data_IF_906925118656
#
_entry.id   IF_906925118656
#
_cell.length_a   1.000
_cell.length_b   1.000
_cell.length_c   1.000
_cell.angle_alpha   90.00
_cell.angle_beta   90.00
_cell.angle_gamma   90.00
#
_symmetry.space_group_name_H-M   'P 1'
#
loop_
_entity.id
_entity.type
_entity.pdbx_description
1 polymer ?
#
# COMPACT_ATOMS: atom_id res chain seq x y z
N UNK A 1 28.34 -19.61 61.83
CA UNK A 1 26.97 -19.21 61.17
C UNK A 1 27.63 -19.36 60.06
N UNK A 2 26.23 -19.75 59.09
CA UNK A 2 26.81 -20.43 58.02
C UNK A 2 26.80 -20.27 56.55
N UNK A 3 27.36 -20.94 55.65
CA UNK A 3 27.78 -21.15 54.21
C UNK A 3 27.14 -20.20 53.40
N UNK A 4 28.24 -19.73 52.52
CA UNK A 4 28.03 -19.54 51.09
C UNK A 4 26.83 -20.17 50.50
N UNK A 5 25.63 -19.00 49.69
CA UNK A 5 25.81 -18.93 48.12
C UNK A 5 24.83 -18.46 47.33
N UNK A 6 25.90 -16.91 46.97
CA UNK A 6 25.54 -16.02 45.97
C UNK A 6 24.51 -16.94 45.30
N UNK A 7 23.21 -16.29 45.10
CA UNK A 7 22.14 -16.90 43.99
C UNK A 7 22.46 -16.38 43.33
N UNK A 8 23.08 -16.65 42.09
CA UNK A 8 23.26 -16.09 40.53
C UNK A 8 21.68 -16.02 40.10
N UNK A 9 21.41 -15.40 39.52
CA UNK A 9 20.10 -15.36 38.46
C UNK A 9 19.88 -16.49 37.49
N UNK A 10 19.13 -17.29 37.42
CA UNK A 10 18.20 -18.02 36.73
C UNK A 10 18.20 -17.33 35.37
N UNK A 11 19.07 -17.46 34.03
CA UNK A 11 18.93 -16.33 32.85
C UNK A 11 17.79 -16.83 32.07
N UNK A 12 17.64 -18.03 32.10
CA UNK A 12 16.76 -19.10 31.24
C UNK A 12 15.61 -19.97 32.12
N UNK A 13 15.07 -19.88 32.18
CA UNK A 13 13.54 -20.55 32.76
C UNK A 13 13.04 -21.78 31.79
N UNK A 14 13.45 -22.09 30.04
CA UNK A 14 12.70 -22.49 29.29
C UNK A 14 13.28 -24.21 29.55
N UNK A 15 12.71 -24.77 29.38
CA UNK A 15 13.08 -26.27 28.98
C UNK A 15 13.97 -26.30 27.57
N UNK A 16 14.79 -27.81 27.40
CA UNK A 16 15.63 -27.67 26.34
C UNK A 16 14.87 -28.17 24.88
N UNK A 17 13.06 -28.20 25.48
CA UNK A 17 12.24 -28.62 24.74
C UNK A 17 11.60 -27.48 23.88
N UNK A 18 11.91 -26.57 24.32
CA UNK A 18 11.59 -24.87 24.22
C UNK A 18 12.67 -24.21 23.02
N UNK A 19 13.99 -25.16 23.27
CA UNK A 19 14.89 -24.54 22.09
C UNK A 19 14.77 -25.74 20.96
N UNK A 20 14.27 -26.86 20.53
CA UNK A 20 13.95 -27.65 19.25
C UNK A 20 12.75 -27.52 18.72
N UNK A 21 11.64 -26.59 19.18
CA UNK A 21 10.11 -26.52 18.58
C UNK A 21 10.45 -25.23 17.64
N UNK A 22 10.26 -25.53 16.39
CA UNK A 22 9.83 -24.56 15.37
C UNK A 22 8.98 -23.73 16.23
N UNK A 23 9.76 -22.37 16.54
CA UNK A 23 8.84 -21.18 16.78
C UNK A 23 7.26 -21.03 15.63
N UNK A 24 6.59 -21.31 16.71
CA UNK A 24 5.26 -20.66 15.93
C UNK A 24 5.52 -19.61 15.18
N UNK A 25 5.67 -19.56 14.15
CA UNK A 25 5.70 -17.29 13.81
C UNK A 25 4.17 -17.77 13.81
N UNK A 26 3.67 -17.34 14.38
CA UNK A 26 2.38 -16.38 14.32
C UNK A 26 2.65 -15.52 13.51
N UNK A 27 2.36 -15.68 12.68
CA UNK A 27 1.93 -14.38 10.88
C UNK A 27 0.92 -13.69 11.58
N UNK A 28 0.86 -13.52 12.71
CA UNK A 28 -0.17 -12.08 12.34
C UNK A 28 -0.08 -11.24 11.09
N UNK A 29 -1.03 -11.56 10.17
CA UNK A 29 -0.89 -10.51 9.18
C UNK A 29 -1.87 -9.50 9.50
N UNK A 30 -0.77 -8.86 9.93
CA UNK A 30 -0.80 -6.85 10.10
C UNK A 30 -1.70 -6.53 9.41
N UNK A 31 -2.80 -6.42 9.23
CA UNK A 31 -3.96 -5.67 8.45
C UNK A 31 -3.37 -4.53 8.16
N UNK A 32 -2.93 -4.55 7.28
CA UNK A 32 -1.75 -2.95 7.01
C UNK A 32 -2.86 -1.85 6.55
N UNK A 33 -3.83 -2.78 6.00
CA UNK A 33 -5.05 -1.88 5.46
C UNK A 33 -5.95 -1.18 6.42
N UNK A 34 -5.78 -1.81 7.84
CA UNK A 34 -6.24 -0.67 8.92
C UNK A 34 -5.31 -0.50 9.79
N UNK A 35 -3.91 -0.36 9.46
CA UNK A 35 -3.25 0.63 10.09
C UNK A 35 -3.00 1.88 9.50
N UNK A 36 -3.61 2.99 9.52
CA UNK A 36 -3.73 4.05 8.98
C UNK A 36 -2.11 4.83 9.26
N UNK A 37 -1.29 5.44 8.44
CA UNK A 37 -0.26 5.95 8.55
C UNK A 37 -0.54 7.19 8.16
N UNK A 38 -0.05 8.53 9.35
CA UNK A 38 0.04 10.37 8.92
C UNK A 38 1.12 10.27 7.93
N UNK A 39 1.28 10.90 6.92
CA UNK A 39 2.04 11.22 5.77
C UNK A 39 1.48 12.65 4.90
N UNK A 40 2.74 13.90 4.95
CA UNK A 40 2.39 14.59 4.06
C UNK A 40 2.64 14.28 2.52
N UNK A 41 2.39 14.68 1.76
CA UNK A 41 2.53 14.42 0.02
C UNK A 41 3.03 15.63 -0.35
N UNK A 42 3.59 16.34 -1.25
CA UNK A 42 3.85 17.66 -1.96
C UNK A 42 3.29 17.49 -3.14
N UNK A 43 1.98 18.43 -3.56
CA UNK A 43 2.06 17.22 -5.09
C UNK A 43 1.97 19.15 -5.89
N UNK A 44 1.55 18.94 -7.17
CA UNK A 44 1.69 20.54 -7.92
C UNK A 44 0.62 21.07 -7.45
N UNK A 45 0.43 22.79 -8.12
CA UNK A 45 -1.20 23.19 -8.19
C UNK A 45 -1.95 22.43 -8.95
N UNK A 46 -1.90 22.20 -10.07
CA UNK A 46 -2.37 21.27 -11.04
C UNK A 46 -3.18 20.14 -10.29
N UNK A 47 -2.49 19.28 -9.89
CA UNK A 47 -3.08 18.18 -9.01
C UNK A 47 -4.10 18.05 -7.92
N UNK A 48 -3.38 19.11 -7.17
CA UNK A 48 -4.42 20.09 -5.84
C UNK A 48 -6.02 20.73 -6.66
N UNK A 49 -5.86 21.24 -7.83
CA UNK A 49 -7.74 21.71 -8.33
C UNK A 49 -8.09 20.42 -8.64
N UNK A 50 -7.40 19.09 -9.44
CA UNK A 50 -8.03 18.11 -9.79
C UNK A 50 -8.92 17.30 -8.84
N UNK A 51 -7.83 17.12 -7.46
CA UNK A 51 -8.31 16.70 -6.49
C UNK A 51 -9.28 17.40 -5.52
N UNK A 52 -9.21 18.62 -5.50
CA UNK A 52 -9.90 19.46 -5.07
C UNK A 52 -12.11 19.20 -5.95
N UNK A 53 -11.71 19.07 -7.48
CA UNK A 53 -12.99 18.41 -7.96
C UNK A 53 -13.40 17.10 -7.89
N UNK A 54 -12.55 16.40 -7.81
CA UNK A 54 -12.98 15.00 -7.83
C UNK A 54 -13.32 14.69 -6.10
N UNK A 55 -12.88 15.98 -5.31
CA UNK A 55 -13.87 15.68 -4.15
C UNK A 55 -14.96 16.58 -3.68
N UNK A 56 -14.97 17.10 -4.92
CA UNK A 56 -16.13 18.38 -4.66
C UNK A 56 -17.26 18.16 -4.86
N UNK A 57 -17.35 16.79 -6.35
CA UNK A 57 -18.56 15.94 -7.20
C UNK A 57 -18.95 14.52 -6.11
N UNK A 58 -18.12 13.79 -6.02
CA UNK A 58 -18.12 12.51 -4.94
C UNK A 58 -18.66 12.67 -3.67
N UNK A 59 -17.98 13.33 -2.62
CA UNK A 59 -18.37 13.60 -1.54
C UNK A 59 -17.67 12.60 -0.68
N UNK A 60 -16.41 12.30 -1.55
CA UNK A 60 -15.38 11.66 -0.62
C UNK A 60 -14.04 11.69 -0.14
N UNK A 61 -13.79 11.59 0.41
CA UNK A 61 -12.03 12.01 1.38
C UNK A 61 -11.41 12.19 0.20
N UNK A 62 -10.38 12.86 0.40
CA UNK A 62 -9.22 13.77 -0.21
C UNK A 62 -8.46 12.39 -0.58
N UNK A 63 -8.03 11.91 0.63
CA UNK A 63 -6.87 10.71 1.53
C UNK A 63 -8.06 9.02 0.54
N UNK A 64 -9.10 9.21 0.21
CA UNK A 64 -9.44 7.56 -0.30
C UNK A 64 -9.42 8.22 -1.44
N UNK A 65 -9.13 9.52 -2.23
CA UNK A 65 -9.60 9.20 -3.83
C UNK A 65 -7.50 9.15 -4.23
N UNK A 66 -6.34 9.79 -3.47
CA UNK A 66 -5.20 9.25 -3.45
C UNK A 66 -5.12 7.33 -3.10
N UNK A 67 -5.73 7.12 -1.84
CA UNK A 67 -5.62 5.69 -1.82
C UNK A 67 -6.27 4.77 -3.01
N UNK A 68 -7.28 4.96 -3.87
CA UNK A 68 -7.71 4.49 -4.90
C UNK A 68 -7.01 4.77 -6.38
N UNK A 69 -6.41 5.94 -6.45
CA UNK A 69 -4.99 6.35 -7.52
C UNK A 69 -4.16 5.35 -7.09
N UNK A 70 -3.67 4.96 -6.23
CA UNK A 70 -2.48 4.79 -5.85
C UNK A 70 -2.71 3.27 -6.24
N UNK A 71 -4.13 2.63 -5.63
CA UNK A 71 -4.37 0.96 -5.73
C UNK A 71 -4.70 0.55 -7.39
N UNK A 72 -5.26 1.71 -8.41
CA UNK A 72 -5.02 1.74 -9.21
C UNK A 72 -4.26 1.56 -10.66
N UNK A 73 -3.20 2.69 -10.33
CA UNK A 73 -1.85 2.65 -10.81
C UNK A 73 -1.50 1.42 -10.55
N UNK A 74 -1.01 0.74 -9.40
CA UNK A 74 -0.41 -0.89 -9.29
C UNK A 74 -0.97 -1.76 -9.91
N UNK A 75 -2.66 -1.97 -9.78
CA UNK A 75 -3.29 -2.87 -10.23
C UNK A 75 -2.75 -2.83 -12.02
N UNK A 76 -3.00 -1.65 -12.32
CA UNK A 76 -3.25 -1.46 -13.83
C UNK A 76 -2.10 -1.52 -14.82
N UNK A 77 -0.48 -1.40 -13.95
CA UNK A 77 1.28 -1.70 -14.32
C UNK A 77 0.51 -3.42 -14.43
N UNK A 78 0.34 -3.98 -13.20
CA UNK A 78 0.39 -5.30 -13.11
C UNK A 78 -0.23 -6.11 -14.34
N UNK A 79 -1.36 -5.95 -14.38
CA UNK A 79 -2.63 -6.38 -15.65
C UNK A 79 -2.06 -6.57 -16.97
N UNK A 80 -1.47 -5.28 -16.98
CA UNK A 80 -1.29 -4.92 -19.13
C UNK A 80 -0.14 -4.91 -18.83
N UNK A 81 1.04 -5.10 -18.23
CA UNK A 81 2.29 -5.61 -18.23
C UNK A 81 3.14 -3.67 -19.06
N UNK A 82 4.35 -3.94 -18.34
CA UNK A 82 4.97 -2.64 -18.79
C UNK A 82 5.07 -2.11 -20.51
N UNK A 83 4.80 -2.52 -21.63
CA UNK A 83 4.71 -2.02 -22.64
C UNK A 83 3.31 -1.47 -22.93
N UNK A 84 2.26 -2.03 -22.49
CA UNK A 84 0.83 -1.66 -22.84
C UNK A 84 0.42 -0.43 -21.84
N UNK A 85 1.37 -0.45 -20.21
CA UNK A 85 1.02 0.40 -19.53
C UNK A 85 1.60 1.91 -20.16
N UNK A 86 2.44 1.64 -20.36
CA UNK A 86 3.60 2.88 -21.08
C UNK A 86 2.83 3.12 -22.06
N UNK A 87 2.21 2.54 -23.06
CA UNK A 87 1.48 3.27 -24.34
C UNK A 87 -0.21 4.34 -23.31
N UNK A 88 -0.36 3.38 -22.39
CA UNK A 88 -1.91 4.19 -22.14
C UNK A 88 -1.47 5.05 -21.25
N UNK A 89 -0.58 5.20 -20.58
CA UNK A 89 0.41 6.82 -19.78
C UNK A 89 0.69 7.54 -20.44
N UNK A 90 1.27 7.13 -21.91
CA UNK A 90 1.00 8.47 -23.05
C UNK A 90 0.15 8.68 -23.40
N UNK A 91 -0.86 8.33 -23.88
CA UNK A 91 -2.37 8.82 -23.97
C UNK A 91 -2.95 9.37 -22.43
N UNK A 92 -3.13 9.31 -21.32
CA UNK A 92 -3.45 10.27 -19.90
C UNK A 92 -2.73 11.01 -19.75
N UNK A 93 -1.27 11.32 -20.20
CA UNK A 93 -0.40 12.43 -20.51
C UNK A 93 -0.84 13.58 -21.37
N UNK A 94 -1.61 13.07 -22.62
CA UNK A 94 -2.12 14.39 -23.16
C UNK A 94 -3.29 14.83 -22.56
N UNK A 95 -3.88 14.52 -21.64
CA UNK A 95 -4.96 14.94 -20.44
C UNK A 95 -5.84 15.28 -21.02
N UNK A 96 -6.26 14.52 -22.48
CA UNK A 96 -7.46 14.59 -23.14
C UNK A 96 -7.82 13.18 -23.42
N UNK A 97 -9.67 13.63 -22.43
CA UNK A 97 -10.69 12.07 -22.06
C UNK A 97 -11.19 11.84 -23.56
N UNK A 98 -11.42 12.49 -24.38
CA UNK A 98 -12.13 11.89 -25.85
C UNK A 98 -10.57 10.95 -25.93
N UNK A 99 -9.52 11.10 -26.27
CA UNK A 99 -8.20 9.93 -26.22
C UNK A 99 -8.23 9.23 -26.04
N UNK A 100 -8.15 9.22 -24.33
CA UNK A 100 -8.51 8.45 -23.65
C UNK A 100 -9.66 7.45 -23.81
N UNK A 101 -10.83 7.63 -23.39
CA UNK A 101 -11.80 7.13 -24.00
C UNK A 101 -11.89 6.16 -25.45
N UNK A 102 -11.52 7.13 -26.33
CA UNK A 102 -11.12 6.19 -28.02
C UNK A 102 -10.18 4.71 -27.51
N UNK A 103 -8.81 5.08 -26.93
CA UNK A 103 -8.11 4.12 -26.69
C UNK A 103 -8.83 2.79 -26.13
N UNK A 104 -9.49 2.99 -24.47
CA UNK A 104 -9.87 2.46 -23.92
C UNK A 104 -11.15 1.62 -24.68
N UNK A 105 -11.87 1.98 -25.33
CA UNK A 105 -12.77 1.21 -26.35
C UNK A 105 -11.97 0.44 -27.16
N UNK A 106 -10.78 0.89 -28.05
CA UNK A 106 -10.22 0.15 -29.36
C UNK A 106 -9.31 -0.82 -28.87
N UNK A 107 -9.12 -0.64 -27.55
CA UNK A 107 -7.97 -2.00 -27.00
C UNK A 107 -8.52 -2.54 -26.14
N UNK A 108 -9.85 -2.54 -25.29
CA UNK A 108 -10.69 -2.87 -24.04
C UNK A 108 -12.45 -3.35 -24.53
N UNK A 109 -12.52 -3.32 -25.57
CA UNK A 109 -13.68 -3.91 -26.47
C UNK A 109 -14.95 -4.21 -25.45
N UNK A 110 -15.23 -3.07 -24.74
CA UNK A 110 -16.52 -2.61 -23.69
C UNK A 110 -17.64 -2.71 -24.58
#
# INVERSE_FOLDING_TARGET
MSKDSKKIPKLFSGSLDDLTKPGKRTEEKKDLKSEKKQKTLYISLDTNRKLIELYGEEGRRQSKIVEDAVDLYYYLKRALGERKFDELMEVIKREDVEALREYLTEKFKV
#
